data_IF_577772527455
#
_entry.id   IF_577772527455
#
_cell.length_a   1.000
_cell.length_b   1.000
_cell.length_c   1.000
_cell.angle_alpha   90.00
_cell.angle_beta   90.00
_cell.angle_gamma   90.00
#
_symmetry.space_group_name_H-M   'P 1'
#
loop_
_entity.id
_entity.type
_entity.pdbx_description
1 polymer ?
#
# COMPACT_ATOMS: atom_id res chain seq x y z
N UNK A 1 -14.35 3.64 14.77
CA UNK A 1 -13.41 4.60 14.84
C UNK A 1 -14.16 6.28 15.72
N UNK A 2 -13.46 6.41 17.00
CA UNK A 2 -13.55 7.76 17.14
C UNK A 2 -12.47 8.80 16.77
N UNK A 3 -12.92 9.35 15.84
CA UNK A 3 -12.20 10.58 15.82
C UNK A 3 -11.85 11.97 16.93
N UNK A 4 -11.18 12.40 16.71
CA UNK A 4 -10.61 13.52 17.85
C UNK A 4 -9.39 14.58 17.75
N UNK A 5 -9.27 15.74 17.90
CA UNK A 5 -7.87 16.42 17.81
C UNK A 5 -7.02 16.84 18.88
N UNK A 6 -5.86 16.83 18.71
CA UNK A 6 -4.79 17.21 20.22
C UNK A 6 -4.55 18.85 19.27
N UNK A 7 -4.37 19.70 20.76
CA UNK A 7 -4.30 20.75 20.16
C UNK A 7 -3.40 21.53 20.94
N UNK A 8 -2.74 22.42 20.71
CA UNK A 8 -1.27 22.99 21.72
C UNK A 8 -1.37 24.30 21.74
N UNK A 9 -1.71 24.83 23.03
CA UNK A 9 -2.41 25.80 23.55
C UNK A 9 -0.34 26.81 23.88
N UNK A 10 -0.48 27.83 23.95
CA UNK A 10 0.40 28.46 24.46
C UNK A 10 0.04 30.26 25.12
N UNK A 11 -0.07 30.48 26.30
CA UNK A 11 -0.55 31.52 26.93
C UNK A 11 -2.05 31.59 26.76
N UNK A 12 -2.65 30.43 26.38
CA UNK A 12 -4.14 30.55 26.04
C UNK A 12 -4.50 30.52 24.48
N UNK A 13 -3.84 30.54 24.10
CA UNK A 13 -3.92 30.81 22.28
C UNK A 13 -3.57 29.62 21.80
N UNK A 14 -4.05 29.72 20.81
CA UNK A 14 -3.41 28.02 19.69
C UNK A 14 -2.25 28.37 19.00
N UNK A 15 -1.72 27.78 19.42
CA UNK A 15 0.18 28.10 18.60
C UNK A 15 0.05 27.56 17.36
N UNK A 16 0.83 28.01 16.34
CA UNK A 16 0.89 27.89 15.71
C UNK A 16 2.23 27.20 14.61
N UNK A 17 2.27 26.33 13.90
CA UNK A 17 2.99 25.32 13.23
C UNK A 17 3.64 26.44 12.77
N UNK A 18 5.02 25.79 12.17
CA UNK A 18 6.31 26.61 11.35
C UNK A 18 6.27 25.63 10.15
N UNK A 19 6.21 25.83 8.55
CA UNK A 19 6.72 25.51 7.60
C UNK A 19 6.93 26.34 6.18
N UNK A 20 8.30 25.71 6.24
CA UNK A 20 9.19 26.78 5.12
C UNK A 20 8.54 25.74 3.47
N UNK A 21 8.11 26.89 2.90
CA UNK A 21 8.06 26.12 1.50
C UNK A 21 8.79 26.93 0.39
N UNK A 22 10.07 26.00 -0.08
CA UNK A 22 11.09 26.33 -0.67
C UNK A 22 11.24 25.43 -2.16
N UNK A 23 10.81 26.04 -3.26
CA UNK A 23 11.05 25.24 -4.54
C UNK A 23 12.16 25.98 -5.27
N UNK A 24 12.81 25.37 -5.81
CA UNK A 24 13.55 26.23 -6.73
C UNK A 24 12.94 27.08 -8.13
N UNK A 25 11.81 26.95 -8.16
CA UNK A 25 10.92 28.05 -8.99
C UNK A 25 10.04 28.84 -8.85
N UNK A 26 10.53 28.99 -7.27
CA UNK A 26 9.02 30.56 -6.60
C UNK A 26 9.96 30.27 -5.35
N UNK A 27 9.51 32.03 -4.91
CA UNK A 27 10.26 32.46 -4.02
C UNK A 27 9.51 31.93 -2.66
N UNK A 28 10.61 32.20 -2.07
CA UNK A 28 10.56 30.74 -0.37
C UNK A 28 8.94 31.74 0.31
N UNK A 29 8.26 31.00 0.58
CA UNK A 29 7.55 31.48 1.48
C UNK A 29 7.34 30.21 2.75
N UNK A 30 7.11 31.52 4.05
CA UNK A 30 6.08 30.38 4.88
C UNK A 30 4.82 29.90 5.12
N UNK A 31 4.59 29.23 6.21
CA UNK A 31 3.24 28.98 6.20
C UNK A 31 2.92 28.04 7.62
N UNK A 32 2.02 29.36 8.41
CA UNK A 32 1.93 28.98 9.84
C UNK A 32 0.53 28.51 9.95
N UNK A 33 0.57 26.89 9.90
CA UNK A 33 -0.94 26.32 9.98
C UNK A 33 -1.08 26.54 11.74
N UNK A 34 -2.23 26.01 11.92
CA UNK A 34 -2.78 25.48 13.88
C UNK A 34 -1.95 24.36 14.03
N UNK A 35 -1.55 24.45 15.24
CA UNK A 35 -0.48 23.35 16.06
C UNK A 35 -1.83 22.51 16.37
N UNK A 36 -2.31 21.62 15.44
CA UNK A 36 -3.34 20.81 15.34
C UNK A 36 -3.43 19.16 14.66
N UNK A 37 -3.28 18.28 15.43
CA UNK A 37 -3.36 17.10 15.17
C UNK A 37 -4.53 16.13 15.00
N UNK A 38 -4.85 15.48 14.30
CA UNK A 38 -6.35 14.74 13.91
C UNK A 38 -5.82 13.45 14.88
N UNK A 39 -6.83 12.99 15.74
CA UNK A 39 -6.40 11.86 16.14
C UNK A 39 -7.64 10.71 15.90
N UNK A 40 -7.11 9.52 15.44
CA UNK A 40 -8.25 8.47 15.11
C UNK A 40 -7.74 7.31 16.28
N UNK A 41 -9.18 6.77 16.64
CA UNK A 41 -8.79 5.64 17.53
C UNK A 41 -9.59 4.30 16.86
N UNK A 42 -8.95 3.52 16.70
CA UNK A 42 -9.37 2.37 16.28
C UNK A 42 -9.27 1.18 16.98
N UNK A 43 -10.10 0.30 17.06
CA UNK A 43 -10.22 -1.08 17.75
C UNK A 43 -9.57 -1.92 16.69
N UNK A 44 -8.42 -2.69 16.75
CA UNK A 44 -7.91 -3.12 15.86
C UNK A 44 -7.10 -4.77 16.45
N UNK A 45 -7.65 -5.40 16.26
CA UNK A 45 -6.72 -6.90 16.61
C UNK A 45 -5.42 -6.57 15.52
N UNK A 46 -4.33 -6.04 15.96
CA UNK A 46 -2.49 -6.61 15.52
C UNK A 46 -2.13 -7.64 15.40
N UNK A 47 -2.32 -8.60 14.67
CA UNK A 47 -0.82 -9.74 15.31
C UNK A 47 0.14 -9.45 15.11
N UNK A 48 0.83 -9.97 15.84
CA UNK A 48 2.68 -10.29 16.04
C UNK A 48 2.86 -10.10 14.30
N UNK A 49 3.77 -9.77 13.56
CA UNK A 49 4.39 -9.67 12.69
C UNK A 49 5.44 -8.98 12.36
N UNK A 50 6.55 -9.56 11.80
CA UNK A 50 7.76 -8.76 11.41
C UNK A 50 7.54 -8.20 9.71
N UNK A 51 7.75 -7.23 9.57
CA UNK A 51 7.25 -6.92 7.73
C UNK A 51 8.66 -6.27 7.91
N UNK A 52 8.77 -6.88 6.74
CA UNK A 52 10.22 -5.95 5.78
C UNK A 52 9.37 -4.87 4.67
N UNK A 53 9.68 -3.69 4.61
CA UNK A 53 9.16 -2.43 3.72
C UNK A 53 10.45 -2.29 2.96
N UNK A 54 10.26 -2.80 1.38
CA UNK A 54 11.11 -2.28 0.47
C UNK A 54 10.21 -0.63 -0.19
N UNK A 55 11.15 0.40 0.31
CA UNK A 55 10.65 1.64 -0.41
C UNK A 55 10.53 1.84 -1.87
N UNK A 56 9.33 2.31 -2.01
CA UNK A 56 9.45 3.06 -3.78
C UNK A 56 9.32 4.01 -3.83
N UNK A 57 8.21 4.50 -4.60
CA UNK A 57 8.46 6.22 -5.31
C UNK A 57 8.30 6.59 -3.93
N UNK A 58 7.85 6.72 -3.12
CA UNK A 58 7.84 7.53 -2.09
C UNK A 58 6.43 7.30 -1.22
N UNK A 59 5.94 6.65 -0.47
CA UNK A 59 4.67 7.05 0.28
C UNK A 59 5.33 6.74 1.95
N UNK A 60 3.90 6.98 2.77
CA UNK A 60 3.78 6.64 4.00
C UNK A 60 3.14 5.62 4.79
N UNK A 61 2.97 4.22 4.01
CA UNK A 61 2.56 3.14 4.76
C UNK A 61 3.52 2.45 5.62
N UNK A 62 4.73 2.22 5.35
CA UNK A 62 5.75 1.75 6.56
C UNK A 62 5.42 2.48 7.92
N UNK A 63 5.70 4.17 7.41
CA UNK A 63 5.08 4.99 8.73
C UNK A 63 4.08 4.53 9.32
N UNK A 64 2.76 4.08 8.44
CA UNK A 64 1.62 4.14 8.98
C UNK A 64 1.36 2.59 9.91
N UNK A 65 2.17 1.68 9.27
CA UNK A 65 2.70 0.42 9.67
C UNK A 65 3.47 0.18 11.24
N UNK A 66 4.31 1.49 11.47
CA UNK A 66 4.94 1.30 12.73
C UNK A 66 3.87 2.03 13.91
N UNK A 67 3.31 3.22 13.25
CA UNK A 67 2.15 3.94 13.99
C UNK A 67 1.22 2.87 14.74
N UNK A 68 0.91 1.65 13.91
CA UNK A 68 -0.34 0.88 14.12
C UNK A 68 0.32 0.14 15.33
N UNK A 69 1.87 -0.11 15.31
CA UNK A 69 2.83 -1.42 16.86
C UNK A 69 3.08 -2.11 16.05
N UNK A 70 3.10 -1.90 14.45
CA UNK A 70 3.87 -3.51 13.91
C UNK A 70 5.45 -3.20 14.22
N UNK A 71 6.44 -4.55 14.07
CA UNK A 71 7.54 -4.56 14.34
C UNK A 71 7.84 -4.54 12.70
N UNK A 72 8.62 -3.35 12.11
CA UNK A 72 8.91 -2.80 10.57
C UNK A 72 9.88 -2.54 10.46
N UNK A 73 11.10 -3.00 9.40
CA UNK A 73 12.55 -2.71 9.38
C UNK A 73 12.33 -1.81 8.08
N UNK A 74 13.10 -0.77 7.67
CA UNK A 74 12.86 -0.51 5.65
C UNK A 74 14.33 -1.38 5.56
N UNK A 75 14.13 -1.89 4.46
CA UNK A 75 15.30 -2.55 4.03
C UNK A 75 15.62 -2.33 2.86
N UNK A 76 17.08 -2.61 2.81
CA UNK A 76 18.26 -2.00 2.04
C UNK A 76 18.27 -2.83 0.54
N UNK A 77 17.75 -2.55 -0.59
CA UNK A 77 17.87 -3.55 -1.95
C UNK A 77 19.40 -4.01 -2.42
N UNK A 78 20.18 -2.92 -2.10
CA UNK A 78 21.44 -3.77 -2.27
C UNK A 78 22.20 -4.78 -1.10
N UNK A 79 21.23 -4.99 -0.37
CA UNK A 79 22.01 -5.67 0.78
C UNK A 79 20.44 -6.66 1.06
N UNK A 80 19.85 -7.36 0.34
CA UNK A 80 19.36 -7.96 0.83
C UNK A 80 19.93 -9.69 -0.10
N UNK A 81 19.02 -10.52 0.54
CA UNK A 81 19.74 -11.98 0.42
C UNK A 81 18.59 -12.78 0.96
N UNK A 82 18.28 -14.09 0.44
CA UNK A 82 17.41 -14.78 1.00
C UNK A 82 17.48 -15.33 2.14
N UNK A 83 18.27 -15.39 3.27
CA UNK A 83 18.15 -15.81 4.27
C UNK A 83 17.69 -14.44 5.47
N UNK A 84 18.06 -13.42 4.79
CA UNK A 84 17.54 -12.03 4.86
C UNK A 84 16.20 -12.17 5.27
N UNK A 85 15.47 -12.11 3.66
CA UNK A 85 14.17 -12.57 3.43
C UNK A 85 13.44 -13.29 4.48
N UNK A 86 13.69 -14.16 4.99
CA UNK A 86 13.13 -15.85 5.51
C UNK A 86 12.98 -15.14 6.99
N UNK A 87 13.88 -13.98 7.36
CA UNK A 87 13.98 -13.45 8.52
C UNK A 87 12.14 -12.50 9.00
N UNK A 88 11.36 -12.72 8.04
CA UNK A 88 9.98 -11.44 7.93
C UNK A 88 9.03 -12.27 7.20
N UNK A 89 8.07 -12.20 7.69
CA UNK A 89 6.80 -13.28 8.14
C UNK A 89 5.99 -12.00 7.03
N UNK A 90 6.27 -11.00 6.21
CA UNK A 90 5.95 -10.30 4.96
C UNK A 90 6.83 -9.20 4.55
N UNK A 91 6.69 -9.62 3.14
CA UNK A 91 7.29 -8.42 2.65
C UNK A 91 6.59 -7.34 1.71
N UNK A 92 7.26 -5.77 2.07
CA UNK A 92 5.36 -5.15 1.56
C UNK A 92 6.62 -4.16 0.52
N UNK A 93 6.23 -4.12 -0.83
CA UNK A 93 7.00 -3.23 -1.88
C UNK A 93 6.51 -1.65 -1.91
N UNK A 94 6.68 -0.62 -1.69
CA UNK A 94 6.00 0.54 -1.50
C UNK A 94 5.70 0.66 -3.18
N UNK A 95 5.15 1.82 -3.37
CA UNK A 95 4.69 2.51 -4.61
C UNK A 95 5.22 2.36 -5.74
N UNK A 96 5.13 1.92 -7.08
CA UNK A 96 5.96 1.75 -7.72
C UNK A 96 7.46 1.41 -7.56
N UNK A 97 8.17 0.51 -6.69
CA UNK A 97 8.96 -0.23 -5.91
C UNK A 97 9.73 -0.47 -7.54
N UNK A 98 9.49 -1.62 -8.81
CA UNK A 98 9.58 -1.79 -9.61
C UNK A 98 9.81 -1.37 -10.85
N UNK A 99 9.14 0.61 -10.71
CA UNK A 99 9.08 1.25 -11.84
C UNK A 99 10.72 1.93 -11.04
N UNK A 100 10.82 2.35 -9.73
CA UNK A 100 12.02 2.89 -9.78
C UNK A 100 13.35 2.68 -8.88
N UNK A 101 13.29 1.27 -8.56
CA UNK A 101 14.52 0.69 -8.01
C UNK A 101 15.46 -0.45 -9.37
N UNK A 102 15.96 0.45 -9.19
CA UNK A 102 17.65 -0.47 -10.28
C UNK A 102 17.77 -2.19 -10.24
N UNK A 103 17.69 -2.36 -8.91
CA UNK A 103 17.82 -3.90 -8.40
C UNK A 103 16.45 -4.77 -8.91
N UNK A 104 14.98 -3.83 -9.03
CA UNK A 104 14.12 -4.77 -9.01
C UNK A 104 14.03 -6.19 -10.13
N UNK A 105 14.58 -6.20 -10.77
CA UNK A 105 14.85 -7.16 -12.32
C UNK A 105 15.74 -8.74 -11.28
N UNK A 106 16.97 -8.37 -10.69
CA UNK A 106 17.60 -9.14 -9.44
C UNK A 106 17.39 -9.68 -8.23
N UNK A 107 16.24 -8.58 -7.72
CA UNK A 107 16.01 -9.11 -6.89
C UNK A 107 14.40 -10.16 -6.81
N UNK A 108 13.53 -9.57 -7.62
CA UNK A 108 12.48 -10.46 -8.13
C UNK A 108 12.42 -11.79 -8.04
N UNK A 109 13.28 -12.48 -8.23
CA UNK A 109 13.48 -14.03 -8.19
C UNK A 109 13.45 -14.48 -6.85
N UNK A 110 14.04 -13.33 -5.78
CA UNK A 110 14.69 -14.00 -4.83
C UNK A 110 13.45 -13.83 -3.90
N UNK A 111 12.53 -12.48 -4.38
CA UNK A 111 11.35 -12.21 -3.60
C UNK A 111 10.07 -13.34 -3.51
N UNK A 112 10.18 -13.75 -5.03
CA UNK A 112 9.22 -14.99 -5.29
C UNK A 112 9.86 -16.09 -4.87
N UNK A 113 10.76 -16.81 -4.41
CA UNK A 113 11.30 -17.75 -3.48
C UNK A 113 11.14 -17.23 -2.43
N UNK A 114 10.91 -16.31 -1.40
CA UNK A 114 10.57 -16.04 -0.25
C UNK A 114 9.11 -16.42 -0.27
N UNK A 115 8.17 -15.87 -1.10
CA UNK A 115 6.79 -16.45 -1.20
C UNK A 115 6.66 -18.12 -1.58
N UNK A 116 7.42 -18.55 -2.02
CA UNK A 116 7.16 -19.86 -2.30
C UNK A 116 7.75 -20.93 -0.90
N UNK A 117 8.48 -20.30 0.06
CA UNK A 117 8.94 -20.86 1.25
C UNK A 117 7.84 -20.04 2.49
N UNK A 118 7.04 -19.98 1.99
CA UNK A 118 5.81 -19.88 2.91
C UNK A 118 5.51 -18.10 3.08
N UNK A 119 6.25 -16.94 2.88
CA UNK A 119 6.38 -15.58 2.89
C UNK A 119 5.13 -15.01 2.32
N UNK A 120 5.06 -13.59 2.91
CA UNK A 120 3.66 -13.28 2.12
C UNK A 120 4.21 -12.36 1.52
N UNK A 121 4.09 -11.65 0.23
CA UNK A 121 4.39 -10.44 -0.37
C UNK A 121 3.57 -9.61 -0.73
N UNK A 122 3.43 -8.67 -0.25
CA UNK A 122 2.48 -7.35 -0.77
C UNK A 122 2.90 -6.74 -1.62
N UNK A 123 2.41 -6.51 -2.93
CA UNK A 123 3.12 -5.43 -3.79
C UNK A 123 2.16 -4.27 -4.19
N UNK A 124 2.25 -2.85 -3.39
CA UNK A 124 1.71 -1.98 -3.91
C UNK A 124 1.87 -1.74 -5.55
N UNK A 125 0.83 -1.03 -6.22
CA UNK A 125 0.83 -0.26 -7.65
C UNK A 125 2.02 0.00 -8.21
N UNK A 126 2.25 -0.59 -9.41
CA UNK A 126 3.12 -0.20 -10.39
C UNK A 126 2.91 0.23 -11.67
N UNK A 127 3.27 0.71 -12.13
CA UNK A 127 3.13 1.88 -13.79
C UNK A 127 3.21 0.87 -14.70
N UNK A 128 1.98 0.54 -15.79
CA UNK A 128 2.38 -0.62 -16.83
C UNK A 128 3.65 -0.52 -17.90
N UNK A 129 4.55 0.96 -17.69
CA UNK A 129 5.51 1.71 -18.61
C UNK A 129 6.87 1.95 -17.50
N UNK A 130 7.92 1.82 -18.16
CA UNK A 130 9.06 2.20 -17.19
C UNK A 130 9.47 0.90 -16.37
N UNK A 131 9.29 -0.28 -16.04
CA UNK A 131 9.30 -1.03 -15.33
C UNK A 131 10.77 -1.79 -15.49
N UNK A 132 11.61 -2.03 -14.14
CA UNK A 132 12.89 -1.92 -14.43
C UNK A 132 13.02 -3.93 -14.13
N UNK A 133 11.83 -4.56 -14.80
CA UNK A 133 11.62 -5.89 -14.47
C UNK A 133 10.63 -6.26 -15.58
N UNK A 134 11.36 -7.47 -16.45
CA UNK A 134 9.86 -7.95 -17.45
C UNK A 134 8.78 -8.34 -16.65
N UNK A 135 9.20 -9.27 -15.53
CA UNK A 135 7.98 -9.61 -14.37
C UNK A 135 8.42 -9.40 -13.32
N UNK A 136 7.15 -9.58 -12.29
CA UNK A 136 7.46 -9.29 -10.84
C UNK A 136 6.32 -10.34 -10.43
N UNK A 137 5.74 -10.86 -11.27
CA UNK A 137 4.57 -11.99 -11.12
C UNK A 137 4.78 -12.97 -10.58
N UNK A 138 4.23 -14.29 -9.72
CA UNK A 138 4.58 -15.43 -9.74
C UNK A 138 3.38 -16.13 -11.04
N UNK A 139 2.57 -15.93 -11.72
CA UNK A 139 1.83 -16.21 -12.62
C UNK A 139 1.29 -15.28 -13.85
N UNK A 140 1.61 -15.40 -14.88
CA UNK A 140 0.98 -14.06 -15.81
C UNK A 140 -0.37 -13.05 -15.60
N UNK A 141 0.45 -12.27 -15.26
CA UNK A 141 -0.40 -10.68 -15.38
C UNK A 141 -0.30 -9.37 -16.39
N UNK A 142 -1.06 -8.93 -16.45
CA UNK A 142 -0.60 -7.65 -17.22
C UNK A 142 -1.61 -6.52 -16.50
N UNK A 143 -0.66 -5.36 -16.66
CA UNK A 143 -1.10 -4.14 -16.01
C UNK A 143 -1.49 -3.10 -16.79
N UNK A 144 -2.46 -2.48 -17.33
CA UNK A 144 -3.17 -1.74 -17.78
C UNK A 144 -3.24 -0.18 -17.73
N UNK A 145 -3.54 0.37 -17.79
CA UNK A 145 -3.50 1.96 -17.66
C UNK A 145 -5.10 2.51 -17.07
N UNK A 146 -5.77 1.43 -16.82
CA UNK A 146 -7.19 1.83 -16.46
C UNK A 146 -7.06 2.46 -15.11
N UNK A 147 -8.12 3.47 -14.51
CA UNK A 147 -8.14 4.09 -12.78
C UNK A 147 -9.79 4.22 -13.29
N UNK A 148 -9.72 4.13 -11.49
CA UNK A 148 -10.89 4.83 -11.51
C UNK A 148 -11.03 6.09 -10.36
N UNK A 149 -11.42 7.51 -10.99
CA UNK A 149 -10.94 8.08 -10.83
C UNK A 149 -11.92 9.22 -9.40
N UNK A 150 -13.00 8.20 -9.61
CA UNK A 150 -14.28 9.23 -8.02
C UNK A 150 -14.10 8.91 -7.14
N UNK A 151 -13.30 9.69 -5.90
CA UNK A 151 -12.85 9.62 -4.99
C UNK A 151 -14.08 8.67 -3.87
N UNK A 152 -15.33 8.76 -4.03
CA UNK A 152 -16.23 8.38 -3.70
C UNK A 152 -16.92 6.74 -4.40
N UNK A 153 -16.32 6.24 -5.16
CA UNK A 153 -16.69 5.41 -6.07
C UNK A 153 -17.17 4.14 -5.20
N UNK A 154 -18.62 3.29 -5.65
CA UNK A 154 -18.86 1.96 -4.83
C UNK A 154 -17.40 1.39 -4.74
N UNK A 155 -17.25 0.71 -3.52
CA UNK A 155 -16.28 -0.78 -3.40
C UNK A 155 -17.60 -1.74 -3.33
N UNK A 156 -17.15 -2.82 -4.37
CA UNK A 156 -17.46 -3.68 -4.56
C UNK A 156 -16.97 -5.33 -3.61
N UNK A 157 -17.12 -6.15 -2.83
CA UNK A 157 -16.57 -7.31 -2.37
C UNK A 157 -16.94 -8.13 -3.35
N UNK A 158 -16.35 -8.23 -4.30
CA UNK A 158 -16.24 -9.76 -4.95
C UNK A 158 -16.13 -11.20 -3.97
N UNK A 159 -16.17 -11.53 -3.05
CA UNK A 159 -15.56 -12.65 -2.21
C UNK A 159 -15.83 -11.76 -1.09
N UNK A 160 -16.86 -11.81 -0.50
CA UNK A 160 -17.11 -11.51 1.01
C UNK A 160 -17.11 -11.92 1.86
N UNK A 161 -16.70 -13.88 1.81
CA UNK A 161 -16.18 -14.25 2.98
C UNK A 161 -14.78 -14.87 2.94
N UNK A 162 -14.13 -13.78 1.87
CA UNK A 162 -12.90 -14.06 2.00
C UNK A 162 -11.95 -14.11 3.30
N UNK A 163 -11.10 -14.61 3.62
CA UNK A 163 -10.50 -14.93 4.91
C UNK A 163 -9.92 -12.95 5.14
N UNK A 164 -9.44 -12.46 3.94
CA UNK A 164 -8.50 -11.27 3.94
C UNK A 164 -9.32 -9.93 4.59
N UNK A 165 -10.41 -10.01 4.00
CA UNK A 165 -11.90 -9.00 4.55
C UNK A 165 -12.26 -9.36 5.39
N UNK A 166 -12.10 -10.68 6.65
CA UNK A 166 -12.82 -11.31 7.55
C UNK A 166 -12.05 -11.21 8.67
N UNK A 167 -10.61 -11.43 8.74
CA UNK A 167 -9.75 -12.06 9.63
C UNK A 167 -8.25 -10.85 9.24
N UNK A 168 -7.33 -10.60 10.42
CA UNK A 168 -7.63 -10.41 11.92
C UNK A 168 -9.02 -9.15 11.81
N UNK A 169 -9.06 -8.66 11.50
CA UNK A 169 -10.34 -7.16 11.46
C UNK A 169 -11.00 -7.43 10.20
N UNK A 170 -12.29 -7.00 10.46
CA UNK A 170 -13.26 -7.37 9.27
C UNK A 170 -13.70 -5.94 8.26
N UNK A 171 -13.16 -5.54 7.45
CA UNK A 171 -13.19 -4.74 6.33
C UNK A 171 -15.03 -4.53 6.02
N UNK A 172 -15.24 -3.40 6.36
CA UNK A 172 -16.06 -3.34 6.13
C UNK A 172 -16.24 -2.06 4.51
N UNK A 173 -17.49 -1.71 4.51
CA UNK A 173 -17.76 -0.77 3.19
C UNK A 173 -16.99 0.73 3.79
N UNK A 174 -17.56 1.10 4.60
CA UNK A 174 -17.32 2.18 5.56
C UNK A 174 -14.94 2.59 5.75
N UNK A 175 -14.98 1.65 5.26
CA UNK A 175 -13.54 1.58 5.70
C UNK A 175 -12.90 2.38 4.57
N UNK A 176 -13.67 2.48 3.38
CA UNK A 176 -13.31 3.19 2.15
C UNK A 176 -13.81 4.59 2.13
N UNK A 177 -14.71 4.84 3.40
CA UNK A 177 -15.21 6.51 3.38
C UNK A 177 -14.22 7.39 3.52
N UNK A 178 -14.23 8.46 2.73
CA UNK A 178 -13.57 9.84 2.58
C UNK A 178 -12.21 9.44 1.89
N UNK A 179 -11.88 8.75 1.41
CA UNK A 179 -10.10 8.76 0.52
C UNK A 179 -10.62 9.83 -0.34
N UNK A 180 -9.62 10.22 -0.64
CA UNK A 180 -9.22 11.31 -1.12
C UNK A 180 -7.96 11.10 -2.37
N UNK A 181 -8.18 11.60 -3.72
CA UNK A 181 -7.90 11.49 -4.93
C UNK A 181 -8.66 10.13 -5.24
N UNK A 182 -7.92 9.58 -6.25
CA UNK A 182 -8.78 8.43 -6.65
C UNK A 182 -8.98 7.20 -6.08
N UNK A 183 -9.47 6.25 -6.58
CA UNK A 183 -9.80 4.91 -6.05
C UNK A 183 -8.47 3.91 -6.34
N UNK A 184 -7.78 3.77 -7.35
CA UNK A 184 -6.94 2.88 -8.20
C UNK A 184 -6.80 3.55 -9.10
N UNK A 185 -4.93 3.18 -9.40
CA UNK A 185 -4.52 3.25 -11.00
C UNK A 185 -4.31 1.99 -11.30
N UNK A 186 -3.85 2.10 -12.79
CA UNK A 186 -3.03 0.85 -13.29
C UNK A 186 -3.86 -0.43 -13.16
N UNK A 187 -4.70 -0.56 -12.99
CA UNK A 187 -5.53 -1.82 -12.82
C UNK A 187 -4.61 -2.72 -13.69
N UNK A 188 -5.05 -4.13 -12.71
CA UNK A 188 -4.54 -5.59 -13.98
C UNK A 188 -5.93 -5.68 -14.80
N UNK A 189 -5.35 -5.74 -16.28
CA UNK A 189 -6.44 -6.11 -17.46
C UNK A 189 -5.53 -7.57 -17.92
N UNK A 190 -6.31 -8.77 -17.25
CA UNK A 190 -6.19 -10.06 -17.68
C UNK A 190 -5.05 -10.67 -16.58
N UNK A 191 -5.43 -11.63 -16.10
CA UNK A 191 -4.56 -12.37 -15.13
C UNK A 191 -4.99 -13.57 -15.26
N UNK A 192 -3.96 -14.45 -14.82
CA UNK A 192 -4.57 -16.14 -14.67
C UNK A 192 -4.94 -16.14 -13.54
N UNK A 193 -5.58 -17.98 -13.80
CA UNK A 193 -6.62 -18.53 -12.77
C UNK A 193 -6.25 -18.55 -11.33
N UNK A 194 -5.08 -18.68 -11.07
CA UNK A 194 -4.55 -18.49 -9.50
C UNK A 194 -4.55 -17.58 -8.91
N UNK A 195 -4.67 -15.89 -9.87
CA UNK A 195 -5.65 -15.05 -8.63
C UNK A 195 -6.93 -14.72 -8.68
N UNK A 196 -7.06 -14.63 -7.02
CA UNK A 196 -8.33 -14.82 -6.89
C UNK A 196 -8.94 -12.76 -6.74
N UNK A 197 -9.54 -12.47 -7.61
CA UNK A 197 -9.87 -10.89 -7.65
C UNK A 197 -10.76 -10.52 -6.07
N UNK A 198 -10.53 -10.10 -5.63
CA UNK A 198 -11.43 -9.73 -3.82
C UNK A 198 -11.98 -8.43 -4.00
N UNK A 199 -11.65 -7.04 -4.45
CA UNK A 199 -12.08 -6.00 -4.60
C UNK A 199 -12.41 -5.65 -6.40
N UNK A 200 -13.49 -4.99 -6.21
CA UNK A 200 -13.97 -4.30 -7.62
C UNK A 200 -14.41 -2.66 -7.49
N UNK A 201 -14.06 -1.42 -8.05
CA UNK A 201 -14.91 -0.20 -7.80
C UNK A 201 -14.59 0.25 -9.45
N UNK A 202 -15.55 1.09 -10.08
CA UNK A 202 -15.58 2.06 -11.52
C UNK A 202 -15.85 3.03 -10.88
N UNK A 203 -15.86 4.36 -12.39
CA UNK A 203 -16.48 5.13 -12.13
C UNK A 203 -17.80 4.91 -12.95
N UNK A 204 -18.38 6.23 -12.42
CA UNK A 204 -20.02 6.33 -12.54
C UNK A 204 -20.76 5.87 -14.44
N UNK A 205 -21.10 4.80 -14.62
CA UNK A 205 -21.10 4.37 -16.30
C UNK A 205 -19.95 3.76 -16.72
N UNK A 206 -19.05 3.36 -15.58
CA UNK A 206 -17.93 2.46 -16.45
C UNK A 206 -18.42 0.70 -16.40
N UNK A 207 -17.40 0.17 -17.26
CA UNK A 207 -17.18 -1.51 -16.58
C UNK A 207 -16.67 -0.99 -14.99
N UNK A 208 -16.93 -2.37 -14.50
CA UNK A 208 -16.47 -2.59 -12.97
C UNK A 208 -14.50 -2.90 -13.48
N UNK A 209 -13.85 -2.30 -12.69
CA UNK A 209 -12.01 -3.11 -12.89
C UNK A 209 -11.93 -3.76 -11.49
N UNK A 210 -11.93 -4.98 -11.62
CA UNK A 210 -11.80 -6.21 -10.65
C UNK A 210 -10.64 -6.30 -10.25
N UNK A 211 -9.78 -5.46 -10.36
CA UNK A 211 -8.14 -5.61 -10.07
C UNK A 211 -7.84 -5.07 -8.74
N UNK A 212 -8.79 -4.71 -8.00
CA UNK A 212 -8.55 -3.74 -6.60
C UNK A 212 -7.84 -4.07 -5.72
N UNK A 213 -8.13 -5.65 -5.29
CA UNK A 213 -6.84 -6.48 -4.71
C UNK A 213 -6.95 -7.88 -5.11
N UNK A 214 -6.29 -8.59 -5.60
CA UNK A 214 -5.59 -9.70 -6.01
C UNK A 214 -4.66 -10.49 -5.38
N UNK A 215 -4.82 -11.77 -5.10
CA UNK A 215 -4.38 -12.79 -3.98
C UNK A 215 -4.06 -14.02 -4.80
N UNK A 216 -2.69 -14.56 -5.02
CA UNK A 216 -2.43 -15.97 -5.77
C UNK A 216 -1.64 -16.34 -4.78
N UNK A 217 -1.77 -18.07 -4.12
CA UNK A 217 -1.47 -18.48 -3.56
C UNK A 217 -0.39 -18.91 -4.31
N UNK A 218 1.06 -19.60 -3.56
CA UNK A 218 2.52 -19.29 -4.71
C UNK A 218 3.44 -20.57 -3.59
N UNK A 219 3.44 -21.54 -3.94
CA UNK A 219 4.09 -22.51 -2.97
C UNK A 219 3.61 -22.55 -1.74
N UNK A 220 4.00 -22.13 -0.36
CA UNK A 220 3.41 -22.39 0.83
C UNK A 220 3.00 -20.86 0.79
N UNK A 221 3.21 -19.64 0.38
CA UNK A 221 2.84 -18.50 0.58
C UNK A 221 1.91 -17.66 -0.25
N UNK A 222 1.93 -16.26 0.20
CA UNK A 222 0.95 -15.40 -0.67
C UNK A 222 1.59 -14.50 -1.34
N UNK A 223 1.11 -14.17 -2.55
CA UNK A 223 1.58 -12.85 -3.47
C UNK A 223 0.15 -11.85 -3.58
N UNK A 224 0.24 -11.30 -2.76
CA UNK A 224 -0.63 -9.76 -2.92
C UNK A 224 -0.20 -9.10 -3.56
#
# INVERSE_FOLDING_TARGET
>A
AETGFAEVYINGRLAKGFRPIAYDHISSQLWFPDAKMKLVSLDLNIPPKKIGYLMGAGDKVGDALLNLGYELDFLDPEKLDEATLLSYDVILTGVRFFNVNEKASHLTPTLLRFVKQGGNLIVQYNTSYRLKTKSFFPYPLKISRDRVTQEDAPVTFLQPDHIVLNKPNKMTKSDFDNWVQERGLYFPDGWSKEYQAILSWSDTGEQPKKGGLLIAPYGRGNYV
#
